data_IF_675298069896
#
_entry.id   IF_675298069896
#
_cell.length_a   1.000
_cell.length_b   1.000
_cell.length_c   1.000
_cell.angle_alpha   90.00
_cell.angle_beta   90.00
_cell.angle_gamma   90.00
#
_symmetry.space_group_name_H-M   'P 1'
#
loop_
_entity.id
_entity.type
_entity.pdbx_description
1 polymer ?
#
# COMPACT_ATOMS: atom_id res chain seq x y z
N UNK A 1 7.71 -20.19 -4.96
CA UNK A 1 6.72 -19.73 -4.70
C UNK A 1 5.48 -18.88 -4.94
N UNK A 2 4.44 -19.15 -5.15
CA UNK A 2 3.41 -18.26 -5.71
C UNK A 2 2.76 -18.06 -4.17
N UNK A 3 2.80 -16.52 -4.12
CA UNK A 3 1.77 -15.60 -3.51
C UNK A 3 0.56 -15.62 -4.02
N UNK A 4 -0.61 -15.90 -3.99
CA UNK A 4 -1.95 -15.94 -4.43
C UNK A 4 -2.40 -13.97 -4.16
N UNK A 5 -1.36 -13.35 -4.74
CA UNK A 5 -1.35 -11.83 -4.21
C UNK A 5 -1.66 -11.19 -5.70
N UNK A 6 -2.71 -9.94 -5.77
CA UNK A 6 -3.12 -9.14 -7.63
C UNK A 6 -2.39 -8.12 -6.71
N UNK A 7 -1.36 -7.48 -7.60
CA UNK A 7 -1.27 -6.35 -7.32
C UNK A 7 -1.20 -5.92 -8.70
N UNK A 8 -1.74 -4.14 -8.37
CA UNK A 8 -2.05 -3.33 -9.39
C UNK A 8 -1.82 -1.79 -8.70
N UNK A 9 -1.15 -0.88 -9.57
CA UNK A 9 -0.81 0.54 -9.26
C UNK A 9 -2.14 1.14 -10.20
N UNK A 10 -2.33 2.20 -9.79
CA UNK A 10 -3.47 3.57 -10.12
C UNK A 10 -3.04 4.42 -9.53
N UNK A 11 -3.26 6.09 -10.26
CA UNK A 11 -3.43 7.01 -10.21
C UNK A 11 -3.77 7.77 -8.26
N UNK A 12 -3.31 8.63 -7.57
CA UNK A 12 -3.80 8.71 -6.36
C UNK A 12 -5.29 9.61 -6.45
N UNK A 13 -6.25 9.91 -7.78
CA UNK A 13 -7.47 10.11 -7.83
C UNK A 13 -8.31 9.07 -7.96
N UNK A 14 -7.82 7.85 -7.90
CA UNK A 14 -8.47 6.12 -8.02
C UNK A 14 -8.42 5.24 -6.12
N UNK A 15 -7.69 5.81 -5.37
CA UNK A 15 -7.21 5.55 -4.32
C UNK A 15 -8.73 5.11 -3.61
N UNK A 16 -9.59 6.38 -3.29
CA UNK A 16 -11.04 6.15 -2.86
C UNK A 16 -12.02 5.23 -3.46
N UNK A 17 -12.06 5.03 -4.83
CA UNK A 17 -12.88 3.80 -5.34
C UNK A 17 -12.24 2.49 -5.11
N UNK A 18 -10.75 2.02 -5.57
CA UNK A 18 -10.10 0.93 -5.93
C UNK A 18 -9.44 0.80 -4.07
N UNK A 19 -9.15 1.19 -3.72
CA UNK A 19 -8.66 1.22 -2.11
C UNK A 19 -9.67 0.63 -1.38
N UNK A 20 -10.98 0.69 -1.37
CA UNK A 20 -11.75 -0.17 -0.87
C UNK A 20 -11.92 -1.63 -1.02
N UNK A 21 -11.66 -2.11 -1.72
CA UNK A 21 -11.65 -3.35 -2.58
C UNK A 21 -9.92 -3.87 -2.16
N UNK A 22 -8.89 -3.41 -1.84
CA UNK A 22 -7.59 -3.90 -1.37
C UNK A 22 -7.75 -4.14 0.40
N UNK A 23 -6.72 -5.60 0.33
CA UNK A 23 -6.48 -5.75 1.76
C UNK A 23 -5.61 -4.99 2.25
N UNK A 24 -4.40 -4.10 1.25
CA UNK A 24 -3.67 -3.67 2.13
C UNK A 24 -3.73 -2.28 0.77
N UNK A 25 -3.35 -1.23 1.19
CA UNK A 25 -2.92 0.41 0.42
C UNK A 25 -1.63 0.66 0.46
N UNK A 26 -0.50 1.16 -0.44
CA UNK A 26 0.94 1.57 -0.58
C UNK A 26 1.34 2.90 -1.58
N UNK A 27 1.15 3.44 -0.68
CA UNK A 27 1.68 5.30 -1.42
C UNK A 27 3.30 4.99 -1.33
N UNK A 28 3.30 5.60 -3.10
CA UNK A 28 4.55 5.64 -3.62
C UNK A 28 5.27 6.73 -2.84
N UNK A 29 6.70 6.86 -2.40
CA UNK A 29 7.46 7.85 -1.23
C UNK A 29 6.63 9.17 -2.23
N UNK A 30 6.57 9.53 -3.30
CA UNK A 30 6.26 11.16 -4.13
C UNK A 30 4.82 11.52 -3.52
N UNK A 31 4.15 10.72 -3.03
CA UNK A 31 2.84 11.03 -2.87
C UNK A 31 2.09 11.50 -1.14
N UNK A 32 3.53 10.76 -0.57
CA UNK A 32 3.67 10.48 1.13
C UNK A 32 2.60 12.00 1.93
N UNK A 33 2.89 12.52 1.45
CA UNK A 33 1.82 13.88 2.50
C UNK A 33 0.14 13.55 1.96
N UNK A 34 0.36 12.66 1.23
CA UNK A 34 -1.11 12.67 1.54
C UNK A 34 -2.08 11.43 1.95
N UNK A 35 -0.73 10.64 3.02
CA UNK A 35 -1.12 9.64 3.63
C UNK A 35 -2.24 10.04 4.80
N UNK A 36 -2.18 11.02 5.36
CA UNK A 36 -3.22 11.08 6.28
C UNK A 36 -4.61 11.44 5.42
N UNK A 37 -4.76 11.45 4.51
CA UNK A 37 -5.98 12.38 3.40
C UNK A 37 -6.58 10.59 3.64
N UNK A 38 -5.72 9.95 2.47
CA UNK A 38 -5.80 8.23 2.68
C UNK A 38 -6.14 7.74 3.90
N UNK A 39 -5.52 7.79 4.78
CA UNK A 39 -6.20 6.98 5.94
C UNK A 39 -7.50 7.28 6.43
N UNK A 40 -7.87 8.33 6.29
CA UNK A 40 -9.37 9.31 6.64
C UNK A 40 -10.65 8.81 5.41
N UNK A 41 -9.82 8.31 4.20
CA UNK A 41 -10.90 8.10 3.49
C UNK A 41 -10.85 6.67 3.39
N UNK A 42 -10.22 5.63 3.83
CA UNK A 42 -10.59 4.15 3.89
C UNK A 42 -10.02 4.57 5.44
N UNK A 43 -10.23 4.76 6.32
CA UNK A 43 -10.11 4.06 7.86
C UNK A 43 -10.12 2.69 8.30
N UNK A 44 -10.87 1.83 7.63
CA UNK A 44 -10.62 0.45 8.02
C UNK A 44 -9.64 -0.08 7.24
N UNK A 45 -9.20 0.42 6.30
CA UNK A 45 -7.95 -0.42 5.59
C UNK A 45 -6.44 -0.05 5.91
N UNK A 46 -5.30 -0.81 6.20
CA UNK A 46 -3.90 -0.34 6.25
C UNK A 46 -3.35 0.38 5.37
N UNK A 47 -3.08 1.51 5.38
CA UNK A 47 -2.23 2.61 4.00
C UNK A 47 -1.18 2.69 4.52
N UNK A 48 -0.31 2.88 4.13
CA UNK A 48 1.16 2.47 4.41
C UNK A 48 2.26 3.54 3.48
N UNK A 49 2.80 3.98 3.37
CA UNK A 49 4.39 4.43 2.48
C UNK A 49 5.54 3.83 2.26
N UNK A 50 5.50 3.40 0.95
CA UNK A 50 6.47 2.84 0.20
C UNK A 50 8.10 3.17 0.75
N UNK A 51 8.72 2.78 1.46
CA UNK A 51 10.10 3.10 1.55
C UNK A 51 10.86 3.62 0.34
N UNK A 52 11.03 4.99 0.68
CA UNK A 52 11.77 5.33 -0.70
C UNK A 52 13.20 4.70 -1.34
N UNK A 53 14.04 4.23 -0.14
CA UNK A 53 15.19 3.64 -0.83
C UNK A 53 14.75 2.22 -1.56
N UNK A 54 13.82 1.54 -1.05
CA UNK A 54 12.95 0.34 -1.95
C UNK A 54 12.21 0.48 -3.24
N UNK A 55 11.67 1.56 -3.07
CA UNK A 55 10.93 1.90 -4.54
C UNK A 55 12.02 2.51 -5.21
N UNK A 56 13.42 3.26 -4.67
CA UNK A 56 14.13 3.55 -5.51
C UNK A 56 15.18 2.51 -6.29
N UNK A 57 15.37 1.35 -5.61
CA UNK A 57 15.96 -0.08 -5.60
C UNK A 57 15.39 -0.73 -6.66
N UNK A 58 13.72 -0.90 -7.16
CA UNK A 58 12.43 -1.74 -7.66
C UNK A 58 12.81 -3.22 -6.78
N UNK A 59 13.08 -2.85 -5.40
CA UNK A 59 13.19 -4.00 -4.30
C UNK A 59 11.67 -5.06 -4.23
N UNK A 60 10.92 -5.34 -5.29
CA UNK A 60 9.76 -5.62 -5.22
C UNK A 60 9.61 -6.67 -3.99
N UNK A 61 10.80 -7.67 -4.31
CA UNK A 61 10.48 -8.69 -2.71
C UNK A 61 10.29 -7.78 -1.32
N UNK A 62 11.21 -6.50 -1.12
CA UNK A 62 11.21 -6.10 -0.07
C UNK A 62 9.65 -5.15 0.20
N UNK A 63 9.31 -4.99 -0.84
CA UNK A 63 7.62 -4.19 -0.85
C UNK A 63 6.71 -5.23 -0.34
N UNK A 64 6.90 -6.63 -1.36
CA UNK A 64 5.95 -7.39 -0.56
C UNK A 64 6.19 -7.56 0.77
N UNK A 65 7.19 -7.58 1.05
CA UNK A 65 7.06 -8.05 2.66
C UNK A 65 7.00 -7.38 3.42
N UNK A 66 6.99 -6.04 3.14
CA UNK A 66 6.56 -4.81 3.75
C UNK A 66 4.51 -5.02 3.71
N UNK A 67 4.35 -5.29 2.43
CA UNK A 67 2.81 -5.26 2.54
C UNK A 67 2.33 -6.88 3.37
N UNK A 68 2.70 -7.39 2.96
CA UNK A 68 1.96 -8.48 4.06
C UNK A 68 2.35 -8.26 5.69
N UNK A 69 3.52 -7.39 5.92
CA UNK A 69 3.73 -7.32 7.11
C UNK A 69 2.51 -6.45 7.70
N UNK A 70 1.77 -5.50 6.97
CA UNK A 70 0.98 -4.53 7.15
C UNK A 70 -0.28 -5.11 7.10
N UNK A 71 -1.31 -5.87 6.26
CA UNK A 71 -2.14 -6.87 6.12
C UNK A 71 -2.03 -7.44 7.59
N UNK A 72 -1.14 -8.58 8.34
CA UNK A 72 -0.84 -8.95 9.00
C UNK A 72 -1.12 -8.20 10.41
N UNK A 73 -0.25 -7.71 10.50
CA UNK A 73 -0.56 -6.33 11.60
C UNK A 73 -2.35 -5.38 11.81
N UNK A 74 -2.77 -5.55 10.57
CA UNK A 74 -4.20 -5.07 10.71
C UNK A 74 -5.34 -6.09 11.11
N UNK A 75 -4.88 -7.83 11.03
CA UNK A 75 -5.45 -8.46 11.32
C UNK A 75 -5.57 -8.99 12.88
N UNK A 76 -4.92 -8.36 13.70
CA UNK A 76 -4.48 -8.22 15.31
C UNK A 76 -5.03 -7.35 15.67
#
# INVERSE_FOLDING_TARGET
MKFPVVIEAFPETLAGEKGQTADVVLLGPQIAYMLPEIQRLLPNKPVEVIDSVLYGKIDGLGVLKAAVAAIKKAAN
#
